data_IF_080467636751
#
_entry.id   IF_080467636751
#
_cell.length_a   1.000
_cell.length_b   1.000
_cell.length_c   1.000
_cell.angle_alpha   90.00
_cell.angle_beta   90.00
_cell.angle_gamma   90.00
#
_symmetry.space_group_name_H-M   'P 1'
#
loop_
_entity.id
_entity.type
_entity.pdbx_description
1 polymer ?
#
# COMPACT_ATOMS: atom_id res chain seq x y z
N UNK A 1 11.74 18.57 14.75
CA UNK A 1 11.76 18.23 13.53
C UNK A 1 12.23 18.57 12.71
N UNK A 2 12.82 17.76 11.47
CA UNK A 2 13.69 17.88 10.15
C UNK A 2 13.25 17.90 9.40
N UNK A 3 13.98 18.62 8.05
CA UNK A 3 13.45 18.98 7.13
C UNK A 3 14.62 18.21 5.82
N UNK A 4 14.13 17.35 4.52
CA UNK A 4 15.46 16.80 3.92
C UNK A 4 14.54 17.34 2.69
N UNK A 5 15.31 18.11 1.79
CA UNK A 5 15.11 18.68 0.56
C UNK A 5 14.95 17.23 -0.23
N UNK A 6 14.27 17.06 -1.20
CA UNK A 6 14.02 16.28 -2.92
C UNK A 6 14.00 17.03 -4.21
N UNK A 7 14.09 16.30 -5.07
CA UNK A 7 14.06 17.04 -6.39
C UNK A 7 12.42 17.66 -6.72
N UNK A 8 11.70 16.89 -6.25
CA UNK A 8 10.77 17.29 -6.70
C UNK A 8 9.64 17.82 -5.51
N UNK A 9 10.35 17.62 -4.16
CA UNK A 9 9.44 18.46 -3.03
C UNK A 9 10.45 18.31 -1.52
N UNK A 10 9.68 17.73 -0.52
CA UNK A 10 10.25 17.67 0.92
C UNK A 10 9.53 16.68 1.67
N UNK A 11 10.44 16.07 2.32
CA UNK A 11 10.50 15.00 3.53
C UNK A 11 10.61 15.86 4.63
N UNK A 12 9.87 15.44 5.76
CA UNK A 12 10.14 15.30 7.23
C UNK A 12 10.08 14.51 8.10
N UNK A 13 11.25 14.69 9.18
CA UNK A 13 11.01 13.74 10.25
C UNK A 13 10.44 14.66 11.34
N UNK A 14 9.66 14.26 12.04
CA UNK A 14 8.66 14.91 12.65
C UNK A 14 7.06 14.59 12.64
N UNK A 15 6.77 15.06 13.88
CA UNK A 15 5.13 14.64 14.00
C UNK A 15 4.05 15.13 12.89
N UNK A 16 3.24 14.60 12.13
CA UNK A 16 2.61 15.31 11.30
C UNK A 16 1.80 16.40 11.68
N UNK A 17 1.07 16.70 13.23
CA UNK A 17 0.22 17.74 13.15
C UNK A 17 1.39 18.94 13.82
N UNK A 18 2.20 18.94 14.01
CA UNK A 18 3.73 19.97 13.98
C UNK A 18 4.15 20.32 12.98
N UNK A 19 4.71 19.50 12.04
CA UNK A 19 4.55 19.74 10.74
C UNK A 19 3.83 20.12 10.10
N UNK A 20 3.01 20.27 9.55
CA UNK A 20 1.65 20.56 9.22
C UNK A 20 1.28 22.12 8.97
N UNK A 21 1.66 22.95 10.96
CA UNK A 21 1.48 23.92 11.05
C UNK A 21 2.32 24.86 10.54
N UNK A 22 3.45 24.56 9.92
CA UNK A 22 4.29 25.42 9.05
C UNK A 22 4.00 25.52 7.43
N UNK A 23 2.88 24.63 7.10
CA UNK A 23 2.32 24.72 5.93
C UNK A 23 0.46 25.97 6.04
N UNK A 24 0.68 26.82 4.94
CA UNK A 24 -0.64 27.79 5.17
C UNK A 24 -1.76 27.03 5.10
N UNK A 25 -2.85 27.26 5.03
CA UNK A 25 -4.10 27.10 5.17
C UNK A 25 -4.67 26.61 3.14
N UNK A 26 -5.13 25.84 2.44
CA UNK A 26 -5.68 25.79 1.35
C UNK A 26 -4.12 25.59 0.37
N UNK A 27 -3.16 24.79 1.20
CA UNK A 27 -1.76 24.96 0.30
C UNK A 27 -1.52 23.95 -0.71
N UNK A 28 -2.42 22.25 -0.14
CA UNK A 28 -1.90 21.25 -0.93
C UNK A 28 -3.19 20.72 -2.27
N UNK A 29 -3.19 20.22 -2.75
CA UNK A 29 -4.22 20.21 -4.06
C UNK A 29 -4.96 18.34 -3.76
N UNK A 30 -4.53 17.89 -3.16
CA UNK A 30 -4.71 16.10 -2.32
C UNK A 30 -3.46 15.69 -1.31
N UNK A 31 -4.31 15.13 -0.85
CA UNK A 31 -3.88 14.61 0.35
C UNK A 31 -3.65 12.62 0.18
N UNK A 32 -3.21 11.70 0.09
CA UNK A 32 -2.78 10.55 -0.54
C UNK A 32 -1.88 9.71 0.58
N UNK A 33 -2.38 9.23 1.29
CA UNK A 33 -1.74 8.77 2.56
C UNK A 33 -1.81 7.16 2.95
N UNK A 34 -1.13 6.41 3.74
CA UNK A 34 -1.00 4.75 4.45
C UNK A 34 -1.45 5.52 5.78
N UNK A 35 -2.22 5.62 6.16
CA UNK A 35 -2.60 5.81 7.25
C UNK A 35 -2.33 4.67 8.80
N UNK A 36 -1.92 4.70 9.70
CA UNK A 36 -2.38 3.99 10.68
C UNK A 36 -3.41 3.35 11.07
N UNK A 37 -3.00 1.42 10.85
CA UNK A 37 -4.49 1.14 10.95
C UNK A 37 -5.44 0.87 12.20
N UNK A 38 -4.91 1.36 13.44
CA UNK A 38 -5.73 0.91 14.87
C UNK A 38 -5.51 -0.28 15.33
N UNK A 39 -4.48 -1.67 14.73
CA UNK A 39 -4.79 -2.98 14.95
C UNK A 39 -3.67 -3.50 16.00
N UNK A 40 -2.85 -2.56 16.83
CA UNK A 40 -1.53 -2.71 17.15
C UNK A 40 -0.51 -3.72 16.44
N UNK A 41 0.05 -3.52 15.10
CA UNK A 41 0.43 -4.25 14.43
C UNK A 41 1.94 -4.13 14.74
N UNK A 42 2.48 -5.29 15.43
CA UNK A 42 3.49 -5.95 15.41
C UNK A 42 3.83 -5.47 17.07
N UNK A 43 3.25 -4.65 17.96
CA UNK A 43 3.07 -4.30 18.64
C UNK A 43 3.67 -2.67 18.90
N UNK A 44 3.43 -2.22 17.70
CA UNK A 44 3.90 -0.76 17.34
C UNK A 44 3.17 0.30 17.93
N UNK A 45 3.44 0.90 19.07
CA UNK A 45 2.77 2.41 19.00
C UNK A 45 2.43 2.85 18.57
N UNK A 46 2.68 3.62 17.21
CA UNK A 46 2.32 4.55 16.17
C UNK A 46 0.94 3.60 15.50
N UNK A 47 0.82 2.44 15.83
CA UNK A 47 -0.22 1.54 15.17
C UNK A 47 -1.68 1.53 16.21
N UNK A 48 -1.76 2.47 17.30
CA UNK A 48 -2.39 2.43 18.60
C UNK A 48 -3.85 3.05 18.28
N UNK A 49 -3.42 3.73 16.88
CA UNK A 49 -4.83 4.50 16.69
C UNK A 49 -5.03 4.56 15.15
N UNK A 50 -6.22 4.96 14.41
CA UNK A 50 -6.17 5.63 12.89
C UNK A 50 -5.99 6.92 12.60
N UNK A 51 -5.12 7.86 12.71
CA UNK A 51 -4.49 8.63 13.23
C UNK A 51 -4.56 9.31 14.16
N UNK A 52 -4.46 10.79 14.34
CA UNK A 52 -4.38 11.44 15.73
C UNK A 52 -5.37 12.32 15.21
N UNK A 53 -6.98 12.52 15.71
CA UNK A 53 -7.31 13.77 15.55
C UNK A 53 -7.05 14.89 15.18
N UNK A 54 -5.95 15.87 15.48
CA UNK A 54 -4.98 16.73 15.21
C UNK A 54 -4.22 16.68 13.69
N UNK A 55 -4.01 15.43 13.42
CA UNK A 55 -3.65 15.36 12.23
C UNK A 55 -4.04 15.47 11.14
N UNK A 56 -5.36 14.73 11.45
CA UNK A 56 -6.52 15.08 10.17
C UNK A 56 -7.29 16.39 10.69
N UNK A 57 -7.38 17.22 11.57
CA UNK A 57 -7.62 18.33 11.59
C UNK A 57 -6.19 19.56 10.71
N UNK A 58 -5.77 19.18 10.68
CA UNK A 58 -4.46 19.84 9.90
C UNK A 58 -4.45 19.65 8.44
N UNK A 59 -4.54 17.84 8.29
CA UNK A 59 -4.63 17.80 6.95
C UNK A 59 -5.95 18.60 5.94
N UNK A 60 -7.25 18.91 7.20
CA UNK A 60 -8.34 19.37 6.11
C UNK A 60 -8.16 20.82 6.56
N UNK A 61 -7.46 21.64 7.01
CA UNK A 61 -6.83 23.02 7.11
C UNK A 61 -6.07 23.14 5.84
N UNK A 62 -4.84 22.45 5.32
CA UNK A 62 -4.14 22.49 4.80
C UNK A 62 -4.08 22.18 3.20
N UNK A 63 -5.24 21.39 3.14
CA UNK A 63 -6.07 20.76 1.94
C UNK A 63 -7.04 22.13 1.17
N UNK A 64 -6.51 22.44 -0.24
CA UNK A 64 -7.46 23.35 -0.81
C UNK A 64 -9.07 23.13 -0.85
N UNK A 65 -9.83 24.05 -0.28
CA UNK A 65 -11.54 23.74 -0.78
C UNK A 65 -11.57 22.61 -2.02
N UNK A 66 -12.65 21.65 -1.76
CA UNK A 66 -12.61 20.61 -2.65
C UNK A 66 -11.53 19.80 -3.26
N UNK A 67 -10.62 19.85 -2.58
CA UNK A 67 -9.37 18.84 -2.80
C UNK A 67 -9.94 17.61 -2.06
N UNK A 68 -9.10 16.54 -2.40
CA UNK A 68 -9.78 15.26 -1.92
C UNK A 68 -8.39 14.40 -1.00
N UNK A 69 -8.95 13.45 0.26
CA UNK A 69 -8.58 13.19 0.43
C UNK A 69 -8.60 11.35 0.57
N UNK A 70 -7.30 10.55 0.31
CA UNK A 70 -7.11 9.24 0.16
C UNK A 70 -6.67 8.69 1.54
N UNK A 71 -7.01 8.00 2.33
CA UNK A 71 -6.85 7.38 3.59
C UNK A 71 -6.74 5.64 3.30
N UNK A 72 -5.52 5.09 3.49
CA UNK A 72 -6.04 3.74 3.32
C UNK A 72 -6.41 2.83 4.98
N UNK A 73 -7.00 1.93 5.25
CA UNK A 73 -7.49 1.85 6.63
C UNK A 73 -7.52 -0.05 6.30
N UNK A 74 -7.82 -0.48 7.84
CA UNK A 74 -8.17 -1.74 7.86
C UNK A 74 -9.60 -2.28 7.77
N UNK A 75 -9.73 -3.85 7.07
CA UNK A 75 -11.57 -3.66 7.47
C UNK A 75 -12.20 -3.27 8.59
N UNK A 76 -11.65 -4.14 9.74
CA UNK A 76 -12.17 -4.19 10.96
C UNK A 76 -12.18 -2.78 11.68
N UNK A 77 -11.45 -1.70 11.24
CA UNK A 77 -11.19 -0.04 11.93
C UNK A 77 -11.63 1.20 10.88
N UNK A 78 -12.01 0.68 9.45
CA UNK A 78 -11.95 1.14 8.74
C UNK A 78 -13.16 2.36 9.06
N UNK A 79 -14.32 1.81 10.01
CA UNK A 79 -15.47 2.65 10.23
C UNK A 79 -14.58 3.97 11.55
N UNK A 80 -13.51 3.68 11.83
CA UNK A 80 -13.05 4.76 13.05
C UNK A 80 -12.61 5.87 12.48
N UNK A 81 -11.84 5.41 10.97
CA UNK A 81 -11.19 6.22 10.61
C UNK A 81 -11.87 7.26 9.73
N UNK A 82 -13.02 6.80 8.82
CA UNK A 82 -14.23 7.68 8.71
C UNK A 82 -15.39 8.19 8.84
N UNK A 83 -15.42 7.43 10.45
CA UNK A 83 -15.62 8.37 11.46
C UNK A 83 -14.50 9.97 11.84
N UNK A 84 -13.61 9.71 12.31
CA UNK A 84 -12.57 10.60 12.43
C UNK A 84 -12.55 11.76 11.56
N UNK A 85 -12.25 11.17 10.09
CA UNK A 85 -12.48 12.46 8.97
C UNK A 85 -13.47 12.95 8.62
N UNK A 86 -15.03 12.22 9.41
CA UNK A 86 -16.05 12.97 9.08
C UNK A 86 -16.27 14.05 10.08
N UNK A 87 -15.84 13.59 11.95
CA UNK A 87 -15.98 14.42 12.59
C UNK A 87 -14.82 15.80 12.33
N UNK A 88 -13.54 15.53 12.06
CA UNK A 88 -13.03 16.57 12.14
C UNK A 88 -13.55 17.92 10.41
N UNK A 89 -14.88 17.14 9.56
CA UNK A 89 -14.96 17.89 8.83
C UNK A 89 -14.75 18.12 7.45
N UNK A 90 -14.20 16.39 6.57
CA UNK A 90 -14.52 16.14 5.69
C UNK A 90 -15.98 15.59 5.53
N UNK A 91 -16.24 15.64 3.96
CA UNK A 91 -17.28 14.88 3.47
C UNK A 91 -16.63 13.62 2.70
N UNK A 92 -17.79 12.71 3.15
CA UNK A 92 -17.03 10.99 2.84
C UNK A 92 -17.89 10.88 1.63
N UNK A 93 -16.72 10.39 0.03
CA UNK A 93 -17.54 10.70 -0.76
C UNK A 93 -17.71 9.23 -1.40
N UNK A 94 -16.69 8.30 -1.17
CA UNK A 94 -16.65 6.78 -1.40
C UNK A 94 -15.74 6.05 -0.74
N UNK A 95 -16.06 4.85 -0.71
CA UNK A 95 -15.07 3.44 -0.59
C UNK A 95 -14.20 2.94 -1.55
N UNK A 96 -12.87 2.77 -1.85
CA UNK A 96 -12.10 2.31 -2.43
C UNK A 96 -11.83 1.14 -2.09
N UNK A 97 -12.15 0.12 -2.72
CA UNK A 97 -11.56 -1.42 -2.45
C UNK A 97 -10.24 -1.84 -3.05
N UNK A 98 -9.24 -1.88 -2.27
CA UNK A 98 -8.16 -2.45 -3.20
C UNK A 98 -8.12 -4.21 -2.91
N UNK A 99 -7.98 -5.20 -3.77
CA UNK A 99 -8.15 -6.44 -3.55
C UNK A 99 -6.69 -7.09 -3.92
N UNK A 100 -6.38 -7.78 -2.99
CA UNK A 100 -5.10 -8.65 -3.26
C UNK A 100 -5.20 -9.75 -3.07
N UNK A 101 -4.24 -11.15 -3.53
CA UNK A 101 -4.55 -12.51 -3.29
C UNK A 101 -3.68 -13.07 -2.30
N UNK A 102 -2.26 -12.29 -2.14
CA UNK A 102 -1.25 -12.66 -1.23
C UNK A 102 -1.80 -12.20 -0.06
N UNK A 103 -2.65 -11.95 0.64
CA UNK A 103 -2.73 -12.07 2.33
C UNK A 103 -2.23 -12.84 3.12
N UNK A 104 -1.41 -12.78 4.08
CA UNK A 104 -0.93 -13.80 5.21
C UNK A 104 -2.29 -14.25 6.04
N UNK A 105 -2.37 -15.25 6.13
CA UNK A 105 -4.03 -15.45 7.43
C UNK A 105 -2.66 -15.53 8.83
N UNK A 106 -3.40 -14.34 9.07
CA UNK A 106 -3.11 -14.47 10.76
C UNK A 106 -3.40 -15.11 11.79
N UNK A 107 -4.31 -15.96 11.62
CA UNK A 107 -5.06 -16.75 11.69
C UNK A 107 -4.66 -18.01 13.09
N UNK A 108 -4.97 -17.60 13.99
CA UNK A 108 -4.72 -18.84 14.64
C UNK A 108 -5.38 -19.96 14.59
N UNK A 109 -4.70 -21.13 15.06
CA UNK A 109 -5.62 -22.83 15.10
C UNK A 109 -6.43 -23.24 16.57
N UNK A 110 -7.50 -22.61 16.89
CA UNK A 110 -8.14 -23.18 17.68
C UNK A 110 -7.65 -24.69 18.51
N UNK A 111 -8.09 -25.77 17.18
CA UNK A 111 -7.97 -27.04 18.17
C UNK A 111 -6.39 -27.67 18.04
N UNK A 112 -5.63 -26.92 17.92
CA UNK A 112 -3.70 -27.21 18.18
C UNK A 112 -3.99 -26.32 19.17
N UNK A 113 -3.82 -25.27 19.68
CA UNK A 113 -3.99 -24.20 20.68
C UNK A 113 -4.37 -24.94 21.91
N UNK A 114 -5.84 -25.60 21.92
CA UNK A 114 -6.54 -26.49 23.04
C UNK A 114 -5.38 -27.57 23.44
N UNK A 115 -4.69 -28.52 22.17
CA UNK A 115 -4.01 -29.56 22.50
C UNK A 115 -2.69 -29.25 23.22
N UNK A 116 -2.53 -27.57 22.43
CA UNK A 116 -1.29 -27.42 23.01
C UNK A 116 -1.29 -27.16 24.74
N UNK A 117 -2.18 -26.71 25.24
CA UNK A 117 -2.92 -25.91 26.95
C UNK A 117 -3.11 -27.59 27.36
N UNK A 118 -3.40 -28.70 26.74
CA UNK A 118 -3.74 -29.48 27.39
C UNK A 118 -2.19 -30.86 27.20
N UNK A 119 -1.36 -30.03 27.36
CA UNK A 119 0.11 -31.01 27.01
C UNK A 119 0.46 -31.70 25.82
N UNK A 120 -0.59 -32.00 25.15
CA UNK A 120 -1.02 -33.10 24.45
C UNK A 120 0.22 -32.96 22.97
N UNK A 121 0.15 -31.62 22.87
CA UNK A 121 1.19 -31.33 21.70
C UNK A 121 2.41 -30.26 22.37
N UNK A 122 3.53 -30.22 21.64
CA UNK A 122 4.60 -30.14 22.23
C UNK A 122 4.42 -28.94 21.43
N UNK A 123 4.62 -27.43 21.96
CA UNK A 123 5.03 -26.65 21.46
C UNK A 123 6.54 -26.22 20.18
N UNK A 124 5.98 -26.17 19.28
CA UNK A 124 7.16 -25.37 18.79
C UNK A 124 7.82 -24.59 19.26
N UNK A 125 8.71 -24.35 19.98
CA UNK A 125 9.57 -22.97 20.10
C UNK A 125 9.12 -21.90 19.10
N UNK A 126 8.24 -21.00 19.45
CA UNK A 126 7.78 -20.41 19.04
C UNK A 126 9.04 -18.89 18.32
N UNK A 127 9.85 -19.49 17.42
CA UNK A 127 10.53 -18.16 17.25
C UNK A 127 9.51 -17.16 17.47
N UNK A 128 10.18 -16.16 18.42
CA UNK A 128 9.90 -15.08 18.91
C UNK A 128 9.51 -14.31 18.24
N UNK A 129 8.14 -13.38 18.26
CA UNK A 129 7.59 -12.70 16.75
C UNK A 129 8.24 -11.56 17.16
N UNK A 130 9.63 -10.80 17.32
CA UNK A 130 10.53 -9.74 17.73
C UNK A 130 11.34 -9.87 16.42
N UNK A 131 11.63 -10.79 15.66
CA UNK A 131 12.45 -10.01 14.42
C UNK A 131 12.15 -10.48 12.68
N UNK A 132 11.56 -9.88 12.52
CA UNK A 132 11.89 -10.46 10.89
C UNK A 132 13.15 -10.14 10.17
N UNK A 133 13.26 -11.30 10.80
CA UNK A 133 15.09 -11.43 10.24
C UNK A 133 14.93 -12.40 8.57
N UNK A 134 15.46 -11.04 7.84
CA UNK A 134 15.40 -11.38 6.58
C UNK A 134 15.86 -12.79 6.19
N UNK A 135 16.61 -13.35 6.81
CA UNK A 135 16.89 -14.72 6.68
C UNK A 135 16.52 -15.87 6.01
N UNK A 136 16.00 -15.86 5.18
CA UNK A 136 15.00 -16.73 4.51
C UNK A 136 15.13 -18.33 4.44
N UNK A 137 16.28 -18.63 5.54
CA UNK A 137 16.90 -20.14 5.69
C UNK A 137 16.48 -20.79 6.79
N UNK A 138 15.77 -19.70 8.04
CA UNK A 138 14.92 -20.50 9.24
C UNK A 138 13.39 -20.38 9.19
N UNK A 139 12.68 -19.97 7.72
CA UNK A 139 11.20 -20.45 7.82
C UNK A 139 10.69 -21.52 8.33
N UNK A 140 11.03 -22.57 7.86
CA UNK A 140 10.34 -24.14 8.09
C UNK A 140 11.63 -25.32 8.03
N UNK A 141 11.47 -25.42 9.10
CA UNK A 141 12.43 -27.17 9.66
C UNK A 141 11.24 -27.74 9.28
N UNK A 142 10.41 -28.58 8.47
CA UNK A 142 9.58 -29.46 8.22
C UNK A 142 10.29 -30.62 8.69
N UNK A 143 10.02 -31.48 9.81
CA UNK A 143 10.45 -32.77 10.36
C UNK A 143 9.58 -33.60 9.67
N UNK A 144 10.66 -34.54 8.73
CA UNK A 144 9.25 -35.73 8.30
C UNK A 144 8.45 -36.26 8.97
N UNK A 145 7.56 -36.72 9.10
CA UNK A 145 6.23 -36.89 9.72
C UNK A 145 6.66 -38.57 9.51
N UNK A 146 6.99 -39.53 8.63
CA UNK A 146 7.58 -40.67 8.61
C UNK A 146 8.86 -41.09 9.35
N UNK A 147 9.85 -40.49 9.45
CA UNK A 147 11.47 -40.18 9.56
C UNK A 147 11.74 -39.50 11.04
N UNK A 148 11.39 -38.68 11.03
CA UNK A 148 11.54 -37.70 11.97
C UNK A 148 12.38 -36.65 11.88
N UNK A 149 12.93 -36.79 10.71
CA UNK A 149 14.36 -35.86 10.15
C UNK A 149 14.17 -34.94 9.78
N UNK A 150 15.17 -33.72 9.53
CA UNK A 150 14.71 -32.40 9.08
C UNK A 150 14.88 -32.60 7.53
N UNK A 151 13.75 -32.22 6.88
CA UNK A 151 13.73 -31.92 5.28
C UNK A 151 15.15 -30.94 4.94
N UNK A 152 15.28 -31.50 3.28
CA UNK A 152 16.26 -30.45 3.12
C UNK A 152 15.71 -29.98 1.71
N UNK A 153 16.10 -28.35 2.09
CA UNK A 153 15.81 -27.34 1.06
C UNK A 153 16.53 -27.73 -0.22
N UNK A 154 15.72 -27.83 -1.19
CA UNK A 154 16.22 -27.86 -2.59
C UNK A 154 15.09 -26.70 -3.17
N UNK A 155 16.26 -25.81 -3.65
CA UNK A 155 15.75 -24.85 -5.10
C UNK A 155 14.79 -23.99 -4.25
N UNK A 156 14.69 -23.36 -3.03
CA UNK A 156 13.74 -22.48 -2.23
C UNK A 156 11.99 -23.64 -1.90
N UNK A 157 11.90 -24.76 -2.21
CA UNK A 157 10.94 -25.35 -1.85
C UNK A 157 11.31 -26.82 -1.21
N UNK A 158 11.04 -26.82 0.05
CA UNK A 158 10.97 -27.64 1.10
C UNK A 158 10.66 -29.35 0.54
N UNK A 159 10.75 -29.83 -0.55
CA UNK A 159 10.03 -30.64 -1.28
C UNK A 159 10.62 -32.38 -1.11
N UNK A 160 12.39 -32.59 -0.81
CA UNK A 160 12.82 -33.92 0.10
C UNK A 160 12.84 -33.96 0.94
N UNK A 161 12.52 -35.52 1.76
CA UNK A 161 12.89 -36.07 2.83
C UNK A 161 14.77 -36.21 3.00
N UNK A 162 15.32 -35.99 3.55
CA UNK A 162 16.93 -36.32 3.82
C UNK A 162 17.00 -37.85 3.47
N UNK A 163 16.46 -39.04 3.73
CA UNK A 163 16.04 -39.86 3.02
C UNK A 163 15.90 -40.15 1.63
N UNK A 164 16.79 -40.09 0.46
CA UNK A 164 16.28 -40.12 -1.08
C UNK A 164 15.05 -40.85 -1.31
N UNK A 165 14.37 -41.77 -0.54
CA UNK A 165 13.57 -42.69 -0.77
C UNK A 165 12.19 -41.79 -1.46
N UNK A 166 11.88 -42.08 -2.62
CA UNK A 166 10.39 -41.18 -3.06
C UNK A 166 8.97 -41.69 -2.22
N UNK A 167 9.18 -42.26 -1.28
CA UNK A 167 7.78 -42.67 -0.84
C UNK A 167 8.13 -41.65 0.83
N UNK A 168 8.47 -41.22 0.89
CA UNK A 168 8.54 -39.95 2.11
C UNK A 168 7.63 -38.60 1.61
N UNK A 169 6.72 -39.22 1.86
CA UNK A 169 5.54 -38.18 1.69
C UNK A 169 5.53 -36.68 2.59
N UNK A 170 6.30 -35.75 2.20
CA UNK A 170 6.51 -34.33 2.61
C UNK A 170 5.26 -33.85 2.85
N UNK A 171 3.96 -34.58 3.38
CA UNK A 171 2.88 -33.57 4.02
C UNK A 171 3.44 -32.52 4.96
N UNK A 172 3.74 -31.18 5.06
CA UNK A 172 3.72 -30.20 5.81
C UNK A 172 3.25 -31.10 7.37
N UNK A 173 3.90 -30.75 7.97
CA UNK A 173 4.00 -31.28 9.91
C UNK A 173 2.63 -30.84 10.13
N UNK A 174 1.99 -30.40 9.63
CA UNK A 174 0.87 -30.16 10.02
C UNK A 174 -0.48 -30.94 10.67
N UNK A 175 -0.06 -31.94 11.39
CA UNK A 175 -1.16 -32.91 11.73
C UNK A 175 -2.27 -32.12 12.14
N UNK A 176 -3.78 -32.32 11.18
CA UNK A 176 -4.74 -31.73 11.92
C UNK A 176 -4.91 -31.91 13.91
N UNK A 177 -5.40 -31.06 13.91
CA UNK A 177 -6.16 -31.16 15.68
C UNK A 177 -6.34 -32.32 15.86
N UNK A 178 -6.53 -33.14 16.87
CA UNK A 178 -7.66 -34.14 16.83
C UNK A 178 -8.40 -34.10 17.91
N UNK A 179 -9.14 -32.85 17.98
CA UNK A 179 -10.59 -32.61 18.61
C UNK A 179 -11.39 -31.86 17.56
N UNK A 180 -12.71 -31.66 18.45
CA UNK A 180 -13.95 -30.77 17.47
C UNK A 180 -13.81 -29.57 17.13
N UNK A 181 -12.77 -29.31 17.68
CA UNK A 181 -11.84 -27.93 17.27
C UNK A 181 -11.24 -27.84 15.78
N UNK A 182 -10.73 -29.10 15.64
CA UNK A 182 -10.23 -29.54 14.03
C UNK A 182 -10.76 -28.37 13.20
N UNK A 183 -9.98 -27.41 12.31
CA UNK A 183 -9.79 -26.73 11.19
C UNK A 183 -10.39 -25.19 11.80
N UNK A 184 -10.90 -25.22 13.28
CA UNK A 184 -11.64 -23.91 13.33
C UNK A 184 -10.03 -22.97 13.25
N UNK A 185 -10.40 -21.37 13.14
CA UNK A 185 -9.33 -20.54 13.04
C UNK A 185 -9.94 -19.17 13.80
N UNK A 186 -9.15 -18.42 14.14
CA UNK A 186 -9.24 -16.74 15.07
C UNK A 186 -9.59 -15.90 13.56
N UNK A 187 -9.79 -16.15 12.79
CA UNK A 187 -9.60 -15.04 11.69
C UNK A 187 -9.82 -15.94 10.16
N UNK A 188 -9.94 -14.79 9.17
CA UNK A 188 -10.03 -14.84 7.95
C UNK A 188 -8.66 -14.39 7.27
N UNK A 189 -8.82 -14.92 5.79
CA UNK A 189 -7.21 -14.27 5.22
C UNK A 189 -7.53 -13.18 4.89
N UNK A 190 -6.78 -11.73 5.34
CA UNK A 190 -7.33 -10.65 4.56
C UNK A 190 -7.15 -10.50 3.18
N UNK A 191 -8.22 -9.92 2.06
CA UNK A 191 -8.11 -10.24 0.76
C UNK A 191 -8.56 -8.62 0.16
N UNK A 192 -8.66 -7.70 0.73
CA UNK A 192 -8.62 -6.05 0.70
C UNK A 192 -8.56 -5.13 1.97
N UNK A 193 -8.29 -3.60 0.97
CA UNK A 193 -7.79 -2.98 2.10
C UNK A 193 -8.63 -1.78 1.65
N UNK A 194 -9.38 -1.29 2.65
CA UNK A 194 -10.23 -0.26 1.92
C UNK A 194 -9.29 0.83 2.26
N UNK A 195 -10.10 2.09 1.72
CA UNK A 195 -9.28 3.33 1.05
C UNK A 195 -10.68 4.46 1.51
N UNK A 196 -10.60 5.25 2.36
CA UNK A 196 -11.77 6.07 2.77
C UNK A 196 -11.11 7.51 1.63
N UNK A 197 -12.35 7.48 0.69
CA UNK A 197 -12.36 8.67 -0.11
C UNK A 197 -13.11 9.46 0.27
N UNK A 198 -12.50 10.66 0.85
CA UNK A 198 -13.57 11.99 1.49
C UNK A 198 -12.60 13.81 0.98
N UNK A 199 -13.53 14.45 1.17
CA UNK A 199 -13.47 15.48 0.38
C UNK A 199 -13.31 16.97 1.41
N UNK A 200 -12.09 18.03 1.21
CA UNK A 200 -12.68 19.10 2.02
C UNK A 200 -14.18 19.43 1.53
N UNK A 201 -14.76 20.41 2.04
CA UNK A 201 -16.17 20.63 1.72
C UNK A 201 -15.46 21.63 0.15
N UNK A 202 -16.62 22.24 -0.49
CA UNK A 202 -16.24 23.23 -1.56
C UNK A 202 -16.16 24.29 -0.73
N UNK A 203 -15.87 25.60 -1.59
CA UNK A 203 -15.61 26.45 -1.24
C UNK A 203 -17.25 27.40 -1.08
N UNK A 204 -16.83 28.44 -0.27
CA UNK A 204 -18.43 29.16 0.08
C UNK A 204 -18.11 30.50 -1.11
N UNK A 205 -19.98 30.74 -1.31
CA UNK A 205 -19.66 31.67 -2.08
C UNK A 205 -20.59 32.88 -1.18
N UNK A 206 -19.37 34.09 -1.30
CA UNK A 206 -19.54 35.37 -0.27
C UNK A 206 -20.47 35.82 -1.02
N UNK A 207 -21.82 36.23 0.32
CA UNK A 207 -22.49 37.53 -1.06
C UNK A 207 -22.14 38.83 -0.17
N UNK A 208 -23.07 39.87 -0.27
CA UNK A 208 -23.34 41.48 -0.08
C UNK A 208 -22.62 41.34 1.42
N UNK A 209 -21.70 42.20 2.40
CA UNK A 209 -21.21 42.48 3.90
C UNK A 209 -20.61 41.40 4.42
N UNK A 210 -19.57 40.21 3.43
CA UNK A 210 -18.88 39.14 3.98
C UNK A 210 -19.44 38.29 4.47
N UNK A 211 -20.85 38.14 4.26
CA UNK A 211 -22.04 37.04 4.89
C UNK A 211 -22.04 35.75 3.76
N UNK A 212 -22.18 34.37 4.00
CA UNK A 212 -22.12 33.32 3.18
C UNK A 212 -23.63 33.35 2.98
N UNK A 213 -23.32 32.89 1.65
CA UNK A 213 -24.48 32.77 0.68
C UNK A 213 -24.60 31.36 0.46
N UNK A 214 -23.84 30.85 -0.03
CA UNK A 214 -23.85 29.35 -0.17
C UNK A 214 -22.96 28.48 -0.69
N UNK A 215 -22.68 27.69 -0.81
CA UNK A 215 -21.36 26.54 -1.34
C UNK A 215 -21.34 27.09 -2.89
N UNK A 216 -20.19 26.82 -3.18
CA UNK A 216 -19.35 26.98 -4.75
C UNK A 216 -20.23 25.26 -5.12
N UNK A 217 -20.42 25.17 -7.06
CA UNK A 217 -20.36 24.12 -7.16
C UNK A 217 -19.83 23.56 -7.70
N UNK A 218 -19.26 22.40 -8.40
CA UNK A 218 -17.74 21.80 -8.11
C UNK A 218 -16.93 22.47 -9.31
N UNK A 219 -17.88 23.29 -10.74
CA UNK A 219 -17.28 23.66 -11.84
C UNK A 219 -16.62 25.53 -11.11
N UNK A 220 -17.27 26.02 -9.94
CA UNK A 220 -17.22 27.17 -9.73
C UNK A 220 -15.55 26.93 -8.80
N UNK A 221 -16.03 25.31 -8.04
CA UNK A 221 -14.58 25.49 -6.93
C UNK A 221 -13.11 25.32 -7.72
N UNK A 222 -13.52 24.18 -9.48
CA UNK A 222 -12.60 24.10 -9.91
C UNK A 222 -11.32 25.43 -10.66
N UNK A 223 -12.40 25.70 -11.32
CA UNK A 223 -12.40 27.57 -11.78
C UNK A 223 -10.95 28.06 -10.82
N UNK A 224 -11.61 28.45 -9.49
CA UNK A 224 -11.26 28.90 -8.58
C UNK A 224 -9.96 28.12 -7.62
N UNK A 225 -9.84 26.94 -7.54
CA UNK A 225 -9.07 26.35 -6.43
C UNK A 225 -7.88 25.46 -7.39
N UNK A 226 -8.85 24.99 -8.64
CA UNK A 226 -7.77 24.05 -9.28
C UNK A 226 -8.47 22.20 -8.80
N UNK A 227 -8.78 21.93 -8.14
CA UNK A 227 -9.54 20.74 -7.74
C UNK A 227 -11.05 20.56 -7.21
N UNK A 228 -11.40 19.49 -7.01
CA UNK A 228 -12.61 19.53 -6.57
C UNK A 228 -13.74 18.65 -7.92
N UNK A 229 -13.28 17.69 -8.70
CA UNK A 229 -13.40 16.58 -9.60
C UNK A 229 -12.53 15.46 -9.88
N UNK A 230 -12.52 14.69 -10.25
CA UNK A 230 -11.92 13.66 -10.67
C UNK A 230 -11.82 12.55 -11.51
N UNK A 231 -10.15 12.90 -11.92
CA UNK A 231 -9.77 12.77 -13.50
C UNK A 231 -9.99 11.50 -13.71
N UNK A 232 -11.30 11.31 -14.30
CA UNK A 232 -11.44 9.46 -14.93
C UNK A 232 -11.07 9.41 -15.91
N UNK A 233 -10.69 10.12 -16.70
CA UNK A 233 -9.77 9.79 -18.23
C UNK A 233 -8.27 9.27 -17.81
N UNK A 234 -7.91 9.92 -16.87
CA UNK A 234 -6.47 9.32 -16.66
C UNK A 234 -6.05 7.79 -16.15
N UNK A 235 -8.20 7.58 -15.61
CA UNK A 235 -7.75 6.27 -14.79
C UNK A 235 -8.78 5.50 -15.31
N UNK A 236 -8.79 5.32 -16.46
CA UNK A 236 -9.72 4.60 -17.46
C UNK A 236 -9.18 2.68 -17.36
N UNK A 237 -10.12 2.16 -16.94
CA UNK A 237 -9.49 0.70 -17.45
C UNK A 237 -9.35 0.45 -18.84
N UNK A 238 -8.38 -0.10 -19.55
CA UNK A 238 -8.33 -0.98 -20.71
C UNK A 238 -9.48 -2.07 -21.33
N UNK A 239 -10.35 -1.46 -22.36
CA UNK A 239 -11.32 -2.27 -22.36
C UNK A 239 -10.46 -3.30 -23.64
N UNK A 240 -10.92 -4.59 -23.24
CA UNK A 240 -10.82 -5.37 -24.55
C UNK A 240 -11.79 -5.32 -25.55
N UNK A 241 -11.81 -6.23 -26.90
CA UNK A 241 -12.41 -6.54 -27.49
C UNK A 241 -13.80 -6.97 -27.61
N UNK A 242 -14.02 -7.45 -26.42
CA UNK A 242 -15.04 -8.05 -26.22
C UNK A 242 -16.28 -6.72 -25.47
N UNK A 243 -15.30 -5.58 -24.78
CA UNK A 243 -16.14 -4.73 -24.19
C UNK A 243 -16.85 -3.62 -25.62
N UNK A 244 -16.08 -3.75 -26.57
CA UNK A 244 -16.34 -3.10 -27.88
C UNK A 244 -17.41 -3.49 -28.62
N UNK A 245 -17.31 -4.58 -28.92
CA UNK A 245 -18.60 -5.41 -29.70
C UNK A 245 -19.54 -5.57 -28.57
N UNK A 246 -19.78 -5.72 -27.23
CA UNK A 246 -20.71 -5.54 -26.42
C UNK A 246 -21.31 -4.13 -26.35
N UNK A 247 -20.97 -3.01 -26.64
CA UNK A 247 -21.19 -1.43 -26.56
C UNK A 247 -21.92 -1.19 -27.92
N UNK A 248 -21.31 -1.75 -29.02
CA UNK A 248 -21.88 -1.53 -30.02
C UNK A 248 -22.91 -2.10 -30.59
N UNK A 249 -22.85 -3.50 -30.03
CA UNK A 249 -24.14 -4.64 -29.80
C UNK A 249 -25.88 -3.66 -29.47
N UNK A 250 -25.48 -2.98 -28.05
CA UNK A 250 -25.91 -2.53 -27.13
C UNK A 250 -26.49 -0.92 -27.92
N UNK A 251 -25.62 -0.28 -28.75
CA UNK A 251 -26.32 0.80 -29.67
C UNK A 251 -27.06 0.80 -30.91
N UNK A 252 -26.73 -0.54 -31.50
CA UNK A 252 -27.62 -1.15 -32.10
C UNK A 252 -28.89 -1.38 -31.71
N UNK A 253 -29.05 -1.92 -30.49
CA UNK A 253 -30.49 -2.43 -30.38
C UNK A 253 -31.04 -1.44 -29.67
N UNK A 254 -30.69 0.06 -29.15
CA UNK A 254 -31.62 1.26 -28.68
C UNK A 254 -32.65 1.26 -29.51
N UNK A 255 -33.55 0.91 -29.66
CA UNK A 255 -35.32 1.51 -30.59
C UNK A 255 -35.17 2.94 -29.86
N UNK A 256 -35.32 3.81 -30.95
CA UNK A 256 -35.98 5.28 -31.04
C UNK A 256 -36.98 5.81 -29.97
N UNK A 257 -37.63 4.60 -29.97
CA UNK A 257 -39.26 5.24 -28.62
C UNK A 257 -38.70 4.70 -27.65
N UNK A 258 -37.34 4.78 -26.93
CA UNK A 258 -37.35 5.01 -25.37
C UNK A 258 -36.65 6.31 -26.02
N UNK A 259 -37.04 7.59 -26.19
CA UNK A 259 -36.67 8.89 -26.05
C UNK A 259 -37.32 9.75 -24.25
N UNK A 260 -36.41 8.98 -23.51
CA UNK A 260 -36.30 9.80 -22.44
C UNK A 260 -35.31 10.00 -22.66
N UNK A 261 -35.61 11.65 -22.32
CA UNK A 261 -34.42 12.67 -22.56
C UNK A 261 -33.18 12.70 -21.67
N UNK A 262 -32.89 11.68 -21.26
CA UNK A 262 -31.35 11.20 -20.91
C UNK A 262 -30.22 11.80 -21.26
N UNK A 263 -29.74 12.55 -20.58
CA UNK A 263 -28.69 13.78 -20.53
C UNK A 263 -27.47 12.82 -20.56
N UNK A 264 -27.52 11.91 -20.28
CA UNK A 264 -26.70 10.22 -20.43
C UNK A 264 -26.35 10.10 -21.50
N UNK A 265 -27.28 10.23 -22.97
CA UNK A 265 -27.09 8.98 -23.55
C UNK A 265 -26.71 10.03 -24.39
N UNK A 266 -26.37 11.38 -25.06
CA UNK A 266 -25.84 12.28 -25.76
C UNK A 266 -24.37 12.33 -25.38
N UNK A 267 -23.56 12.36 -23.98
CA UNK A 267 -22.33 12.33 -23.11
C UNK A 267 -21.72 10.67 -24.00
N UNK A 268 -22.45 9.51 -24.09
CA UNK A 268 -21.97 8.87 -24.47
C UNK A 268 -21.73 8.71 -25.96
N UNK A 269 -22.23 9.17 -26.83
CA UNK A 269 -22.21 9.11 -28.24
C UNK A 269 -21.11 9.87 -28.74
N UNK A 270 -19.99 10.67 -27.65
CA UNK A 270 -19.31 11.84 -28.22
C UNK A 270 -17.80 11.22 -27.38
N UNK A 271 -17.86 10.42 -26.87
CA UNK A 271 -16.77 9.63 -26.13
C UNK A 271 -16.43 8.01 -27.07
N UNK A 272 -15.53 7.94 -28.09
CA UNK A 272 -15.40 7.09 -28.50
C UNK A 272 -15.32 5.64 -27.62
N UNK A 273 -15.51 4.84 -27.80
CA UNK A 273 -15.50 3.23 -27.71
C UNK A 273 -13.90 3.08 -27.25
N UNK A 274 -12.78 4.13 -27.86
CA UNK A 274 -11.74 4.17 -27.78
C UNK A 274 -10.52 4.12 -26.27
N UNK A 275 -11.60 4.93 -25.84
CA UNK A 275 -10.97 5.38 -24.29
C UNK A 275 -11.17 4.28 -23.11
N UNK A 276 -11.49 3.31 -23.29
CA UNK A 276 -11.34 2.29 -21.93
C UNK A 276 -12.74 2.27 -21.22
N UNK A 277 -13.24 1.83 -20.33
CA UNK A 277 -14.06 1.27 -19.25
C UNK A 277 -14.05 2.63 -18.25
N UNK A 278 -14.98 3.06 -18.02
CA UNK A 278 -15.09 3.87 -16.41
C UNK A 278 -14.20 3.21 -15.43
N UNK A 279 -13.79 3.87 -14.78
CA UNK A 279 -12.89 3.35 -13.59
C UNK A 279 -14.03 3.13 -12.32
N UNK A 280 -13.91 2.24 -11.61
CA UNK A 280 -14.80 1.44 -10.44
C UNK A 280 -13.91 1.96 -9.13
N UNK A 281 -14.67 2.02 -8.40
CA UNK A 281 -14.15 1.71 -6.44
C UNK A 281 -13.63 0.78 -5.78
N UNK A 282 -13.45 -0.54 -7.32
CA UNK A 282 -12.79 -1.53 -6.55
C UNK A 282 -11.43 -1.63 -7.23
N UNK A 283 -10.40 -1.44 -6.97
CA UNK A 283 -8.97 -1.89 -7.59
C UNK A 283 -8.58 -3.25 -6.95
N UNK A 284 -7.76 -4.07 -7.86
CA UNK A 284 -7.40 -5.27 -7.32
C UNK A 284 -7.29 -6.55 -8.38
N UNK A 285 -6.63 -7.36 -7.81
CA UNK A 285 -6.67 -8.30 -8.88
C UNK A 285 -7.78 -9.54 -8.06
N UNK A 286 -8.78 -9.92 -9.63
CA UNK A 286 -9.83 -10.94 -9.01
C UNK A 286 -9.48 -11.92 -10.39
N UNK A 287 -9.21 -13.15 -10.03
CA UNK A 287 -9.50 -14.05 -11.03
C UNK A 287 -10.53 -14.15 -11.84
N UNK A 288 -10.94 -13.99 -12.94
CA UNK A 288 -11.96 -14.31 -14.39
C UNK A 288 -12.39 -12.77 -14.57
N UNK A 289 -12.04 -11.47 -13.25
CA UNK A 289 -12.90 -10.44 -13.26
C UNK A 289 -11.78 -9.39 -13.67
N UNK A 290 -10.42 -9.55 -13.80
CA UNK A 290 -9.22 -8.76 -13.53
C UNK A 290 -9.10 -7.56 -15.22
N UNK A 291 -10.03 -8.12 -16.09
CA UNK A 291 -10.46 -7.25 -17.11
C UNK A 291 -11.72 -5.87 -16.69
N UNK A 292 -11.85 -6.15 -15.36
CA UNK A 292 -12.75 -4.88 -14.56
C UNK A 292 -12.45 -4.12 -13.86
N UNK A 293 -11.26 -4.42 -12.97
CA UNK A 293 -10.03 -4.02 -11.79
C UNK A 293 -8.97 -3.82 -12.36
N UNK A 294 -8.40 -2.39 -11.88
CA UNK A 294 -6.89 -2.02 -12.48
C UNK A 294 -6.11 -3.09 -11.14
N UNK A 295 -4.95 -3.71 -11.42
CA UNK A 295 -4.25 -4.97 -10.78
C UNK A 295 -2.74 -4.20 -10.58
N UNK A 296 -2.64 -3.22 -9.39
CA UNK A 296 -0.95 -3.26 -9.44
C UNK A 296 -0.85 -4.16 -8.42
N UNK A 297 0.60 -4.34 -8.05
CA UNK A 297 1.57 -5.30 -7.73
C UNK A 297 2.32 -4.67 -6.74
N UNK A 298 3.21 -4.80 -5.91
CA UNK A 298 4.78 -4.54 -5.64
C UNK A 298 5.29 -6.09 -5.98
N UNK A 299 6.10 -5.65 -6.68
CA UNK A 299 7.64 -7.48 -6.70
C UNK A 299 8.95 -6.04 -6.39
N UNK A 300 9.75 -7.37 -5.57
CA UNK A 300 10.88 -7.71 -5.05
C UNK A 300 11.92 -6.34 -5.38
N UNK A 301 12.40 -6.08 -6.53
CA UNK A 301 12.74 -5.33 -7.04
C UNK A 301 12.27 -3.55 -7.00
N UNK A 302 11.07 -3.67 -7.01
CA UNK A 302 10.16 -2.04 -6.09
C UNK A 302 10.39 -1.72 -4.77
N UNK A 303 10.45 -2.87 -4.24
CA UNK A 303 10.24 -2.69 -2.41
C UNK A 303 11.26 -2.30 -2.38
N UNK A 304 12.95 -2.71 -2.83
CA UNK A 304 14.23 -2.42 -2.80
C UNK A 304 14.92 -1.32 -3.65
N UNK A 305 13.81 -1.07 -4.49
CA UNK A 305 14.26 0.38 -5.62
C UNK A 305 15.40 1.49 -4.76
N UNK A 306 16.24 2.03 -5.54
CA UNK A 306 17.30 2.89 -4.82
C UNK A 306 18.22 2.19 -3.42
N UNK A 307 17.62 0.58 -3.47
CA UNK A 307 18.64 0.43 -2.36
C UNK A 307 19.83 -0.53 -2.15
N UNK A 308 20.41 -0.86 -1.89
CA UNK A 308 21.67 -1.71 -2.14
C UNK A 308 21.11 -3.22 -1.67
N UNK A 309 20.11 -3.89 -1.86
CA UNK A 309 19.35 -4.68 -1.22
C UNK A 309 20.35 -6.42 -1.87
N UNK A 310 20.91 -6.37 -2.96
CA UNK A 310 22.00 -6.73 -3.47
C UNK A 310 23.82 -7.35 -3.10
N UNK A 311 23.87 -5.90 -2.55
CA UNK A 311 25.05 -5.76 -2.32
C UNK A 311 25.66 -7.16 -1.95
N UNK A 312 25.62 -8.08 -1.12
CA UNK A 312 25.53 -8.84 -0.51
C UNK A 312 26.13 -10.04 -1.82
N UNK A 313 24.82 -10.41 -2.98
CA UNK A 313 25.01 -11.20 -3.86
C UNK A 313 25.56 -10.97 -4.61
N UNK A 314 26.59 -9.49 -4.33
CA UNK A 314 27.55 -9.20 -5.81
C UNK A 314 28.73 -9.32 -5.40
N UNK A 315 28.93 -9.96 -4.16
CA UNK A 315 30.54 -10.15 -3.70
C UNK A 315 30.74 -11.06 -3.98
N UNK A 316 31.82 -11.73 -4.33
CA UNK A 316 32.44 -12.93 -4.65
C UNK A 316 33.41 -13.08 -3.99
N UNK A 317 34.34 -14.33 -4.03
CA UNK A 317 35.72 -14.25 -3.05
C UNK A 317 36.46 -13.94 -4.20
N UNK A 318 36.71 -13.62 -4.93
CA UNK A 318 37.31 -12.91 -5.65
C UNK A 318 37.41 -11.12 -5.71
N UNK A 319 36.55 -10.68 -4.89
CA UNK A 319 36.48 -9.28 -5.37
C UNK A 319 36.51 -8.82 -3.60
N UNK A 320 36.45 -9.39 -2.52
CA UNK A 320 35.80 -9.46 -1.33
C UNK A 320 37.24 -8.29 -0.75
N UNK A 321 38.29 -8.43 -0.79
CA UNK A 321 39.82 -7.68 -0.55
C UNK A 321 39.23 -6.27 -1.04
N UNK A 322 38.59 -6.32 -2.37
CA UNK A 322 38.42 -4.67 -3.21
C UNK A 322 37.43 -4.08 -2.77
N UNK A 323 36.20 -4.83 -1.81
CA UNK A 323 35.38 -4.00 -0.53
C UNK A 323 35.40 -2.95 -0.02
N UNK A 324 34.74 -1.74 0.22
CA UNK A 324 35.31 -0.98 1.30
C UNK A 324 35.04 -1.18 2.73
N UNK A 325 34.39 -1.93 2.61
CA UNK A 325 34.05 -2.97 4.65
C UNK A 325 34.95 -4.20 4.84
N UNK A 326 35.37 -4.44 3.85
CA UNK A 326 36.96 -5.51 3.91
C UNK A 326 37.91 -4.95 4.78
N UNK A 327 37.94 -5.93 5.82
CA UNK A 327 39.28 -5.35 7.08
C UNK A 327 40.33 -7.21 7.03
N UNK A 328 41.38 -6.55 7.01
CA UNK A 328 42.34 -7.38 7.26
C UNK A 328 42.21 -8.65 7.99
N UNK A 329 41.58 -8.03 9.22
CA UNK A 329 40.73 -9.20 10.35
C UNK A 329 39.76 -10.43 10.25
N UNK A 330 39.19 -10.16 8.95
CA UNK A 330 38.20 -11.30 8.19
C UNK A 330 39.19 -12.14 7.29
N UNK A 331 40.17 -11.95 6.83
CA UNK A 331 41.18 -13.03 5.75
C UNK A 331 40.24 -12.87 4.68
N UNK A 332 39.96 -14.21 4.45
CA UNK A 332 39.64 -15.49 3.42
C UNK A 332 37.86 -15.10 3.40
N UNK A 333 37.72 -14.90 4.82
CA UNK A 333 35.92 -15.47 5.41
C UNK A 333 34.99 -14.47 4.52
N UNK A 334 34.42 -15.26 3.26
CA UNK A 334 33.63 -13.94 2.41
C UNK A 334 32.30 -14.26 3.81
N UNK A 335 32.03 -14.89 4.78
CA UNK A 335 30.64 -14.86 5.61
C UNK A 335 30.96 -13.55 6.25
N UNK A 336 32.01 -13.44 7.00
CA UNK A 336 32.42 -12.63 7.53
C UNK A 336 32.30 -10.97 7.01
N UNK A 337 32.40 -10.64 5.64
CA UNK A 337 32.33 -9.60 5.00
C UNK A 337 31.03 -9.34 4.69
N UNK A 338 30.20 -10.14 4.33
CA UNK A 338 28.75 -10.51 3.82
C UNK A 338 27.85 -9.99 5.28
N UNK A 339 27.93 -10.54 6.51
CA UNK A 339 27.56 -10.01 7.64
C UNK A 339 28.05 -8.91 8.49
N UNK A 340 28.88 -8.08 7.52
CA UNK A 340 29.51 -6.66 8.25
C UNK A 340 29.08 -5.91 6.68
N UNK A 341 28.67 -6.36 5.52
CA UNK A 341 27.83 -5.84 4.61
C UNK A 341 26.44 -6.00 4.99
N UNK A 342 25.82 -6.95 6.03
CA UNK A 342 24.21 -6.70 6.04
C UNK A 342 24.03 -6.31 7.54
N UNK A 343 24.92 -5.84 8.22
CA UNK A 343 24.52 -5.01 9.61
C UNK A 343 24.74 -3.45 9.07
N UNK A 344 25.79 -3.25 7.99
CA UNK A 344 25.93 -2.17 7.35
C UNK A 344 25.16 -1.53 6.28
N UNK A 345 24.97 -2.54 6.03
CA UNK A 345 23.21 -2.21 4.64
C UNK A 345 22.16 -2.07 5.25
N UNK A 346 22.10 -0.90 5.76
CA UNK A 346 20.25 -0.18 6.00
C UNK A 346 19.63 -0.28 4.94
N UNK A 347 19.54 -1.58 4.32
CA UNK A 347 19.40 -1.16 2.47
C UNK A 347 18.71 -2.59 2.12
N UNK A 348 17.52 -3.37 2.92
CA UNK A 348 16.44 -3.50 2.78
C UNK A 348 15.40 -2.63 3.37
N UNK A 349 14.14 -2.33 2.55
CA UNK A 349 13.03 -1.61 2.65
C UNK A 349 12.60 -2.13 4.09
N UNK A 350 12.64 -2.15 5.58
CA UNK A 350 12.21 -3.03 6.59
C UNK A 350 10.70 -2.57 6.66
N UNK A 351 10.09 -1.46 6.16
CA UNK A 351 8.91 -0.94 6.39
C UNK A 351 8.50 -2.41 6.16
N UNK A 352 7.32 -2.70 6.92
CA UNK A 352 6.60 -3.95 6.72
C UNK A 352 5.68 -3.98 5.70
N UNK A 353 5.37 -2.60 5.54
CA UNK A 353 3.74 -2.39 4.40
C UNK A 353 4.30 -1.50 4.01
N UNK A 354 4.44 -2.04 2.34
CA UNK A 354 4.50 -1.27 1.71
C UNK A 354 3.44 -1.16 0.03
N UNK A 355 3.02 -0.04 -0.15
CA UNK A 355 2.05 0.17 -1.27
C UNK A 355 2.54 0.37 -2.55
N UNK A 356 2.20 -0.41 -4.19
CA UNK A 356 2.20 -0.53 -4.80
C UNK A 356 2.26 1.06 -5.33
N UNK A 357 3.54 1.14 -6.44
CA UNK A 357 3.80 2.36 -6.78
C UNK A 357 2.66 2.72 -7.92
N UNK A 358 2.52 1.47 -8.75
CA UNK A 358 1.50 1.79 -9.65
C UNK A 358 -0.33 2.08 -9.24
N UNK A 359 -0.34 1.59 -8.29
CA UNK A 359 -1.48 1.78 -7.35
C UNK A 359 -1.36 3.50 -6.41
N UNK A 360 -0.70 3.51 -6.30
CA UNK A 360 -0.09 4.92 -5.50
C UNK A 360 -0.63 5.97 -6.75
N UNK A 361 0.17 5.78 -8.29
CA UNK A 361 -0.11 6.81 -9.33
C UNK A 361 -1.03 6.79 -9.80
N UNK A 362 -1.87 5.61 -9.82
CA UNK A 362 -3.31 5.46 -10.21
C UNK A 362 -4.36 6.48 -9.18
N UNK A 363 -3.99 6.47 -8.00
CA UNK A 363 -4.87 6.98 -7.45
C UNK A 363 -4.25 8.51 -7.09
N UNK A 364 -2.76 9.23 -7.50
CA UNK A 364 -2.27 10.18 -8.12
C UNK A 364 -3.10 10.60 -8.49
N UNK A 365 -3.22 10.42 -9.97
CA UNK A 365 -3.75 10.73 -11.49
C UNK A 365 -5.45 11.28 -11.14
N UNK A 366 -5.79 9.93 -10.30
CA UNK A 366 -7.62 10.29 -9.98
C UNK A 366 -8.04 11.60 -9.64
N UNK A 367 -6.95 12.10 -8.63
CA UNK A 367 -7.71 13.00 -7.30
C UNK A 367 -6.51 14.44 -7.29
N UNK A 368 -5.58 14.08 -8.08
CA UNK A 368 -4.40 15.15 -8.42
C UNK A 368 -4.56 15.88 -9.60
N UNK A 369 -4.21 17.04 -10.22
CA UNK A 369 -4.63 18.13 -11.11
C UNK A 369 -2.82 18.48 -11.39
N UNK A 370 -2.81 18.28 -12.84
CA UNK A 370 -1.17 18.55 -13.32
C UNK A 370 -0.06 19.35 -12.44
N UNK A 371 1.19 18.79 -12.01
CA UNK A 371 1.41 19.76 -11.46
C UNK A 371 1.15 20.05 -9.84
N UNK A 372 0.13 19.37 -9.68
CA UNK A 372 -0.44 19.51 -8.13
C UNK A 372 0.51 19.32 -6.89
N UNK A 373 0.20 19.74 -5.74
CA UNK A 373 1.16 19.41 -4.77
C UNK A 373 0.30 18.25 -3.86
N UNK A 374 0.88 17.49 -3.47
CA UNK A 374 0.82 16.11 -3.00
C UNK A 374 1.02 15.98 -1.42
N UNK A 375 0.59 15.91 -0.27
CA UNK A 375 0.51 15.37 1.08
C UNK A 375 0.46 14.24 1.08
N UNK A 376 1.76 13.54 1.86
CA UNK A 376 1.26 12.41 2.52
C UNK A 376 1.64 12.20 3.92
N UNK A 377 0.76 12.30 4.76
CA UNK A 377 1.01 12.54 6.24
C UNK A 377 1.73 11.18 7.00
N UNK A 378 1.84 10.35 6.54
CA UNK A 378 2.20 8.81 7.12
C UNK A 378 3.22 8.33 5.79
N UNK A 379 4.40 8.85 5.86
CA UNK A 379 5.19 8.84 4.41
C UNK A 379 5.82 7.26 4.15
N UNK A 380 6.05 7.03 5.35
CA UNK A 380 6.67 5.61 5.37
C UNK A 380 7.75 5.39 4.60
N UNK A 381 7.63 4.20 3.61
CA UNK A 381 8.85 4.13 2.83
C UNK A 381 8.93 4.92 1.65
N UNK A 382 7.59 6.12 1.11
CA UNK A 382 7.84 6.76 0.03
C UNK A 382 7.17 6.75 -1.07
N UNK A 383 5.98 5.15 -1.19
CA UNK A 383 5.68 4.23 -2.06
C UNK A 383 4.63 6.05 -3.38
N UNK A 384 4.31 6.58 -1.93
CA UNK A 384 3.53 7.98 -2.72
C UNK A 384 4.31 8.47 -3.05
N UNK A 385 5.60 8.98 -2.46
CA UNK A 385 6.27 9.73 -3.36
C UNK A 385 7.26 9.43 -5.27
N UNK A 386 7.34 8.42 -4.55
CA UNK A 386 7.74 7.68 -5.98
C UNK A 386 6.54 7.78 -7.28
N UNK A 387 5.54 7.72 -7.00
CA UNK A 387 3.95 8.31 -7.55
C UNK A 387 3.92 9.43 -7.94
N UNK A 388 4.43 10.26 -7.00
CA UNK A 388 4.52 12.04 -7.39
C UNK A 388 5.43 12.27 -8.41
N UNK A 389 6.64 11.45 -7.91
CA UNK A 389 7.61 11.86 -9.01
C UNK A 389 7.45 11.64 -10.31
N UNK A 390 6.80 10.47 -10.50
CA UNK A 390 6.54 10.12 -12.02
C UNK A 390 5.34 10.30 -12.55
N UNK A 391 4.57 11.03 -11.67
CA UNK A 391 3.16 11.90 -12.12
C UNK A 391 3.31 13.37 -12.34
N UNK A 392 4.55 13.71 -12.45
CA UNK A 392 5.31 15.43 -12.29
C UNK A 392 4.85 16.31 -11.48
N UNK A 393 4.18 15.60 -10.52
CA UNK A 393 4.11 16.70 -9.32
C UNK A 393 4.93 17.27 -8.36
N UNK A 394 4.57 18.36 -7.18
CA UNK A 394 5.03 18.41 -6.05
C UNK A 394 4.82 17.69 -4.88
N UNK A 395 5.55 17.00 -4.09
CA UNK A 395 5.11 16.16 -2.84
C UNK A 395 6.27 16.53 -1.76
N UNK A 396 5.07 16.23 -0.36
CA UNK A 396 5.50 16.56 0.82
C UNK A 396 4.79 15.59 1.53
N UNK A 397 6.22 14.53 2.23
CA UNK A 397 6.22 13.48 3.05
C UNK A 397 6.51 13.71 4.50
N UNK A 398 5.93 13.13 5.50
CA UNK A 398 5.91 13.24 6.85
C UNK A 398 5.82 12.08 7.33
N UNK A 399 7.50 11.87 8.19
CA UNK A 399 6.94 10.49 8.72
C UNK A 399 8.14 10.74 10.60
N UNK A 400 7.59 10.00 11.99
CA UNK A 400 8.13 10.09 12.73
C UNK A 400 9.68 9.47 13.03
N UNK A 401 9.72 8.29 11.93
CA UNK A 401 10.66 7.64 11.98
C UNK A 401 12.02 8.17 10.79
N UNK A 402 13.04 8.45 11.67
CA UNK A 402 14.24 9.11 10.29
C UNK A 402 14.43 8.04 9.54
N UNK A 403 14.65 7.00 9.88
CA UNK A 403 15.17 5.52 9.02
C UNK A 403 14.17 5.40 7.96
N UNK A 404 12.99 5.51 8.16
CA UNK A 404 11.45 5.43 6.91
C UNK A 404 11.82 6.53 5.81
N UNK A 405 12.14 8.07 6.59
CA UNK A 405 12.44 8.96 5.80
C UNK A 405 13.85 9.23 5.24
N UNK A 406 15.19 8.31 5.15
CA UNK A 406 16.06 8.35 4.85
C UNK A 406 15.79 6.75 3.08
N UNK A 407 15.10 6.00 3.67
CA UNK A 407 14.69 4.78 3.08
C UNK A 407 13.81 5.54 1.84
N UNK A 408 12.86 6.24 1.93
CA UNK A 408 11.89 7.04 1.20
C UNK A 408 12.47 7.88 0.18
N UNK A 409 13.68 8.71 0.75
CA UNK A 409 14.67 9.75 -0.03
C UNK A 409 15.39 9.25 -1.18
N UNK A 410 16.25 7.89 -0.29
CA UNK A 410 16.21 7.20 -1.33
C UNK A 410 15.99 6.60 -2.34
N UNK A 411 14.97 5.63 -2.15
CA UNK A 411 14.22 4.97 -3.19
C UNK A 411 13.07 5.98 -4.33
N UNK A 412 12.66 7.60 -3.70
CA UNK A 412 12.13 8.63 -4.42
C UNK A 412 13.22 9.15 -5.41
N UNK A 413 14.29 9.66 -4.95
CA UNK A 413 15.61 10.24 -5.95
C UNK A 413 16.10 8.83 -6.81
N UNK A 414 15.97 7.81 -6.44
CA UNK A 414 16.57 6.53 -7.71
C UNK A 414 15.29 6.03 -8.64
N UNK A 415 13.66 6.69 -8.39
CA UNK A 415 13.05 6.15 -8.87
C UNK A 415 13.01 7.20 -10.81
N UNK A 416 13.28 6.00 -11.49
CA UNK A 416 12.88 7.12 -12.96
C UNK A 416 12.00 6.04 -13.08
N UNK A 417 10.74 6.70 -14.20
CA UNK A 417 9.99 5.97 -15.12
C UNK A 417 10.45 4.62 -15.69
N UNK A 418 10.06 3.61 -15.56
CA UNK A 418 10.52 2.64 -16.09
C UNK A 418 9.76 2.54 -17.79
#
# INVERSE_FOLDING_TARGET
MRKVEINNGTLWVGDSSEVLKQYPDNHFDSVITDAPYGIEFLGKDWDKNTGAIEVWSECLRVLKPGGYLLAFGAPRTYHRLATNLEDVGFEIKDSLMWLFGSGFPKAQDVGKQIEKKQGKRKGTKGIGSSTFDSSEEKRFALDCSKCGKRAKNVKNQYTQCVNDDNECPLEASQKPANNEWAGWKTGLKPAHEPIVMCRKPLDNRMGKRGKMKSRLNVVENVEKWGVGALNIDATRIPSGEDYEANVNAWHKNLKPEHNTKSMFIKEHQSSGVSQGRFPSNVIGEVEGYQKYFYCPKVNRKERHWGLDANAIDKVSQNTMMEHPLWEPSMGTDINRLKAKIQENVVNANTHPTIKPVALMLYLVKMITPPNGKVLDCFNGSGSTGMAVKEFGGEYVGIDLDENYIEISRKRILAWNKQ
#
